data_IF_361668374207
#
_entry.id   IF_361668374207
#
_cell.length_a   1.000
_cell.length_b   1.000
_cell.length_c   1.000
_cell.angle_alpha   90.00
_cell.angle_beta   90.00
_cell.angle_gamma   90.00
#
_symmetry.space_group_name_H-M   'P 1'
#
loop_
_entity.id
_entity.type
_entity.pdbx_description
1 polymer ?
#
# COMPACT_ATOMS: atom_id res chain seq x y z
N UNK A 1 19.68 -2.97 -21.39
CA UNK A 1 18.56 -2.31 -20.26
C UNK A 1 17.43 -3.30 -19.76
N UNK A 2 17.54 -3.72 -19.03
CA UNK A 2 16.44 -4.94 -18.68
C UNK A 2 15.12 -4.13 -18.68
N UNK A 3 14.54 -4.26 -19.57
CA UNK A 3 12.53 -3.57 -19.13
C UNK A 3 12.08 -3.97 -17.70
N UNK A 4 12.11 -2.80 -16.95
CA UNK A 4 11.62 -3.15 -15.81
C UNK A 4 9.77 -3.44 -15.97
N UNK A 5 9.10 -4.15 -15.78
CA UNK A 5 7.60 -4.60 -15.34
C UNK A 5 6.91 -3.56 -14.72
N UNK A 6 5.51 -2.62 -15.56
CA UNK A 6 4.65 -1.99 -14.90
C UNK A 6 4.14 -2.61 -13.38
N UNK A 7 4.19 -2.08 -12.32
CA UNK A 7 3.61 -2.37 -11.20
C UNK A 7 2.50 -2.38 -10.70
N UNK A 8 1.12 -2.93 -10.99
CA UNK A 8 0.03 -2.41 -10.29
C UNK A 8 -0.10 -2.82 -8.99
N UNK A 9 0.11 -1.89 -7.49
CA UNK A 9 0.52 -1.98 -6.00
C UNK A 9 -1.85 -1.73 -5.47
N UNK A 10 -2.03 -3.09 -5.17
CA UNK A 10 -2.72 -3.63 -4.36
C UNK A 10 -2.84 -2.91 -2.88
N UNK A 11 -3.68 -2.15 -2.19
CA UNK A 11 -3.74 -1.68 -0.89
C UNK A 11 -4.81 -1.95 -0.39
N UNK A 12 -5.10 -3.38 0.68
CA UNK A 12 -5.99 -3.24 0.88
C UNK A 12 -6.67 -2.61 2.77
N UNK A 13 -7.84 -2.28 2.32
CA UNK A 13 -8.50 -1.08 3.63
C UNK A 13 -9.71 -1.33 4.43
N UNK A 14 -10.28 -0.93 5.47
CA UNK A 14 -11.41 -1.27 5.87
C UNK A 14 -11.41 -0.75 7.07
N UNK A 15 -11.89 0.54 7.23
CA UNK A 15 -12.39 1.61 8.39
C UNK A 15 -11.46 1.62 9.15
N UNK A 16 -10.05 2.52 8.37
CA UNK A 16 -8.88 2.67 8.79
C UNK A 16 -7.97 4.21 7.76
N UNK A 17 -8.98 4.84 8.36
CA UNK A 17 -8.20 6.25 7.22
C UNK A 17 -7.04 6.70 7.44
N UNK A 18 -6.88 6.79 9.09
CA UNK A 18 -5.28 7.24 8.91
C UNK A 18 -3.72 6.49 9.14
N UNK A 19 -4.32 5.05 9.10
CA UNK A 19 -3.18 3.89 8.45
C UNK A 19 -3.00 4.32 6.86
N UNK A 20 -4.82 3.55 6.39
CA UNK A 20 -4.05 4.02 4.82
C UNK A 20 -3.25 5.51 4.18
N UNK A 21 -3.80 6.74 4.70
CA UNK A 21 -2.97 7.74 4.59
C UNK A 21 -1.62 7.83 4.89
N UNK A 22 -0.86 7.04 5.93
CA UNK A 22 0.63 6.60 6.45
C UNK A 22 0.81 5.94 4.89
N UNK A 23 0.82 4.36 4.54
CA UNK A 23 0.62 4.01 3.47
C UNK A 23 0.65 4.26 2.25
N UNK A 24 -0.44 5.55 1.71
CA UNK A 24 -0.57 5.93 0.56
C UNK A 24 1.08 7.23 -0.03
N UNK A 25 0.96 7.71 1.47
CA UNK A 25 2.20 8.56 1.72
C UNK A 25 3.76 7.68 1.60
N UNK A 26 4.09 6.39 2.10
CA UNK A 26 4.70 5.74 1.96
C UNK A 26 4.94 4.93 0.48
N UNK A 27 3.76 5.20 -0.37
CA UNK A 27 3.84 4.37 -2.06
C UNK A 27 4.39 6.01 -2.61
N UNK A 28 3.80 7.25 -2.51
CA UNK A 28 4.63 8.25 -2.80
C UNK A 28 5.72 8.73 -2.72
N UNK A 29 6.81 8.16 -1.82
CA UNK A 29 8.16 7.99 -1.49
C UNK A 29 9.27 6.90 -1.50
N UNK A 30 8.50 6.16 -3.03
CA UNK A 30 9.04 5.00 -3.32
C UNK A 30 10.26 5.44 -4.33
N UNK A 31 11.57 4.66 -4.56
CA UNK A 31 12.08 5.11 -5.65
C UNK A 31 11.92 5.20 -6.79
N UNK A 32 11.52 3.88 -6.93
CA UNK A 32 10.47 3.49 -8.30
C UNK A 32 9.01 3.70 -8.19
N UNK A 33 8.19 4.53 -8.35
CA UNK A 33 6.95 4.91 -8.61
C UNK A 33 6.03 3.82 -8.87
N UNK A 34 4.95 3.05 -8.86
CA UNK A 34 4.26 1.79 -9.50
C UNK A 34 3.56 2.77 -10.13
N UNK A 35 3.34 2.05 -11.76
CA UNK A 35 2.36 1.99 -12.72
C UNK A 35 0.79 2.52 -12.51
N UNK A 36 0.44 2.08 -11.27
CA UNK A 36 -0.75 2.49 -10.85
C UNK A 36 -1.05 2.06 -9.56
N UNK A 37 -1.99 2.46 -8.43
CA UNK A 37 -2.16 1.87 -7.18
C UNK A 37 -3.80 1.99 -7.24
N UNK A 38 -3.78 0.48 -6.69
CA UNK A 38 -5.18 0.50 -6.35
C UNK A 38 -5.98 0.33 -4.68
N UNK A 39 -6.57 0.82 -4.40
CA UNK A 39 -7.30 1.02 -3.28
C UNK A 39 -8.21 -0.43 -3.11
N UNK A 40 -8.33 -1.18 -2.59
CA UNK A 40 -8.95 -2.22 -2.44
C UNK A 40 -10.08 -2.06 -1.05
N UNK A 41 -11.15 -1.47 -1.25
CA UNK A 41 -11.78 -0.97 0.22
C UNK A 41 -12.99 -1.79 0.29
N UNK A 42 -12.86 -2.45 1.17
CA UNK A 42 -13.89 -4.00 1.68
C UNK A 42 -15.07 -3.28 2.76
N UNK A 43 -15.50 -1.96 2.20
CA UNK A 43 -16.45 -1.10 2.77
C UNK A 43 -16.43 0.04 3.75
N UNK A 44 -15.69 0.47 3.90
CA UNK A 44 -15.40 1.77 4.25
C UNK A 44 -16.17 2.61 4.31
N UNK A 45 -16.48 3.15 5.01
CA UNK A 45 -17.53 4.89 5.50
C UNK A 45 -16.84 5.57 4.59
N UNK A 46 -17.37 6.81 4.43
CA UNK A 46 -16.99 7.87 3.60
C UNK A 46 -15.84 8.72 4.05
N UNK A 47 -15.37 8.72 4.59
CA UNK A 47 -13.60 9.14 5.49
C UNK A 47 -12.85 9.01 4.86
N UNK A 48 -12.73 7.03 4.63
CA UNK A 48 -11.97 6.82 3.40
C UNK A 48 -12.30 7.57 2.09
N UNK A 49 -13.16 7.13 1.89
CA UNK A 49 -13.00 8.13 -0.10
C UNK A 49 -12.76 8.89 0.20
N UNK A 50 -12.93 10.29 0.96
CA UNK A 50 -12.80 11.44 0.97
C UNK A 50 -11.27 11.94 1.10
N UNK A 51 -10.97 10.68 2.54
CA UNK A 51 -8.88 10.63 2.22
C UNK A 51 -8.41 10.15 0.74
N UNK A 52 -9.11 9.35 0.07
CA UNK A 52 -8.63 9.17 -1.00
C UNK A 52 -8.74 10.02 -2.09
N UNK A 53 -10.17 10.45 -2.00
CA UNK A 53 -10.08 11.44 -3.64
C UNK A 53 -9.02 13.25 -3.39
N UNK A 54 -9.08 13.45 -1.74
CA UNK A 54 -8.10 14.13 -1.84
C UNK A 54 -6.49 14.42 -1.90
N UNK A 55 -5.43 12.29 -1.41
CA UNK A 55 -4.19 12.33 -1.93
C UNK A 55 -4.32 12.24 -3.21
N UNK A 56 -5.35 11.58 -4.10
CA UNK A 56 -5.32 11.59 -5.72
C UNK A 56 -5.01 12.79 -6.45
N UNK A 57 -4.83 13.68 -5.85
CA UNK A 57 -5.27 15.15 -6.67
C UNK A 57 -3.79 15.28 -6.84
N UNK A 58 -2.65 14.85 -6.09
CA UNK A 58 -1.28 15.41 -6.07
C UNK A 58 -0.16 14.46 -6.42
N UNK A 59 -1.21 12.84 -6.58
CA UNK A 59 -0.53 11.52 -6.69
C UNK A 59 0.67 11.13 -7.96
N UNK A 60 1.82 11.02 -7.53
CA UNK A 60 3.11 10.94 -8.75
C UNK A 60 2.07 9.52 -9.73
N UNK A 61 1.34 8.64 -9.85
CA UNK A 61 0.49 8.09 -10.20
C UNK A 61 -0.90 7.75 -10.28
N UNK A 62 -1.73 7.67 -11.15
CA UNK A 62 -3.03 6.65 -10.92
C UNK A 62 -3.46 5.98 -9.94
N UNK A 63 -4.13 6.63 -8.97
CA UNK A 63 -4.95 6.14 -7.73
C UNK A 63 -6.18 5.65 -7.96
N UNK A 64 -6.46 4.21 -8.59
CA UNK A 64 -7.93 3.99 -8.59
C UNK A 64 -8.66 3.43 -7.28
N UNK A 65 -10.00 3.56 -7.06
CA UNK A 65 -10.77 3.18 -5.63
C UNK A 65 -11.62 2.23 -5.92
N UNK A 66 -11.55 0.81 -5.66
CA UNK A 66 -11.81 -0.29 -5.92
C UNK A 66 -12.65 -0.80 -4.26
N UNK A 67 -14.27 0.04 -4.40
CA UNK A 67 -14.95 0.02 -3.03
C UNK A 67 -16.35 -1.46 -3.31
N UNK A 68 -16.46 -1.99 -2.65
CA UNK A 68 -17.97 -2.83 -2.10
C UNK A 68 -18.52 -2.41 -1.14
N UNK A 69 -19.74 -2.81 -1.08
CA UNK A 69 -20.98 -2.68 -0.20
C UNK A 69 -20.04 -3.63 0.95
N UNK A 70 -20.33 -3.09 2.55
CA UNK A 70 -19.99 -4.28 3.65
C UNK A 70 -20.91 -4.78 3.64
N UNK A 71 -21.07 -6.25 3.76
CA UNK A 71 -21.26 -7.60 3.89
C UNK A 71 -20.52 -7.77 5.13
N UNK A 72 -19.36 -7.56 5.61
CA UNK A 72 -18.71 -8.28 6.53
C UNK A 72 -17.14 -8.54 5.87
N UNK A 73 -16.50 -9.19 6.77
CA UNK A 73 -15.14 -9.22 6.41
C UNK A 73 -15.44 -10.03 4.71
N UNK A 74 -14.79 -9.47 3.76
CA UNK A 74 -14.47 -10.01 2.50
C UNK A 74 -13.27 -9.02 1.84
N UNK A 75 -12.17 -9.56 2.41
CA UNK A 75 -11.15 -9.13 1.45
C UNK A 75 -10.51 -9.75 0.91
N UNK A 76 -11.06 -11.06 0.54
CA UNK A 76 -10.13 -12.02 -0.79
C UNK A 76 -11.71 -11.41 -1.93
N UNK A 77 -12.61 -10.98 -1.84
CA UNK A 77 -13.49 -10.60 -2.78
C UNK A 77 -12.81 -9.29 -3.20
N UNK A 78 -12.87 -8.35 -2.68
CA UNK A 78 -12.08 -6.68 -2.70
C UNK A 78 -10.78 -6.93 -2.98
N UNK A 79 -10.27 -7.65 -2.86
CA UNK A 79 -8.87 -8.05 -3.70
C UNK A 79 -8.89 -8.53 -4.97
N UNK A 80 -9.65 -9.45 -5.20
CA UNK A 80 -10.14 -10.27 -6.37
C UNK A 80 -11.18 -8.94 -7.51
N UNK A 81 -11.99 -8.04 -7.06
CA UNK A 81 -12.38 -7.05 -7.71
C UNK A 81 -11.21 -5.91 -8.34
N UNK A 82 -10.05 -5.78 -7.37
CA UNK A 82 -8.84 -4.29 -7.65
C UNK A 82 -8.14 -5.12 -8.88
N UNK A 83 -8.29 -6.94 -8.33
CA UNK A 83 -7.14 -6.65 -9.36
C UNK A 83 -7.53 -7.32 -11.11
N UNK A 84 -9.05 -7.29 -11.06
CA UNK A 84 -9.18 -7.10 -12.50
C UNK A 84 -9.62 -5.79 -13.09
N UNK A 85 -8.94 -4.55 -12.28
CA UNK A 85 -8.80 -3.13 -12.37
C UNK A 85 -7.27 -3.61 -12.79
N UNK A 86 -6.38 -4.20 -12.49
CA UNK A 86 -4.91 -3.93 -12.93
C UNK A 86 -4.84 -3.77 -14.14
N UNK A 87 -3.28 -2.42 -14.34
CA UNK A 87 -3.24 -2.56 -16.02
C UNK A 87 -1.97 -2.85 -16.11
N UNK A 88 -1.05 -2.93 -15.14
CA UNK A 88 0.34 -3.04 -15.05
C UNK A 88 1.29 -4.98 -15.33
N UNK A 89 1.96 -4.87 -15.48
CA UNK A 89 2.39 -7.09 -16.23
C UNK A 89 3.07 -7.96 -14.55
N UNK A 90 3.03 -6.88 -13.45
CA UNK A 90 3.28 -7.48 -12.21
C UNK A 90 2.18 -6.75 -11.02
N UNK A 91 1.94 -8.23 -10.29
CA UNK A 91 0.81 -7.14 -9.27
C UNK A 91 1.55 -7.29 -7.30
N UNK A 92 1.65 -5.87 -7.08
CA UNK A 92 1.94 -6.72 -5.40
C UNK A 92 0.61 -6.27 -4.93
N UNK A 93 0.67 -7.40 -3.86
CA UNK A 93 -0.13 -6.80 -2.47
C UNK A 93 -0.10 -6.52 -1.30
N UNK A 94 -0.41 -5.69 -0.91
CA UNK A 94 -0.32 -5.17 0.95
C UNK A 94 -1.56 -5.06 1.44
N UNK A 95 -1.34 -4.24 2.86
CA UNK A 95 -2.32 -4.41 3.53
C UNK A 95 -2.20 -2.96 3.65
N UNK A 96 -3.20 -1.86 4.06
CA UNK A 96 -2.69 -0.66 3.91
C UNK A 96 -2.95 0.17 5.71
N UNK A 97 -2.09 -0.85 5.99
CA UNK A 97 -1.71 -0.55 7.20
C UNK A 97 0.20 -0.72 7.02
N UNK A 98 0.32 -0.65 6.12
CA UNK A 98 1.38 -1.21 5.60
C UNK A 98 2.52 0.35 5.39
N UNK A 99 3.47 0.32 5.99
CA UNK A 99 4.74 1.42 5.74
C UNK A 99 6.08 0.77 4.87
N UNK A 100 5.93 1.08 3.42
CA UNK A 100 7.06 0.27 2.79
C UNK A 100 8.50 0.92 2.55
N UNK A 101 9.28 0.37 2.95
CA UNK A 101 10.92 0.93 2.28
C UNK A 101 10.64 1.40 1.47
N UNK A 102 11.51 2.47 1.13
CA UNK A 102 11.73 3.33 0.00
C UNK A 102 11.55 2.67 -1.34
N UNK A 103 12.34 1.48 -1.11
CA UNK A 103 13.61 0.71 -2.48
C UNK A 103 12.51 -0.61 -2.69
N UNK A 104 10.78 -0.53 -2.37
CA UNK A 104 9.85 -1.65 -2.06
C UNK A 104 9.68 -2.24 -3.39
N UNK A 105 8.76 -1.17 -3.80
CA UNK A 105 8.49 -1.15 -5.71
C UNK A 105 9.70 -1.72 -6.39
N UNK A 106 10.97 -0.72 -6.62
CA UNK A 106 11.72 -1.03 -7.14
C UNK A 106 12.22 -2.50 -6.78
N UNK A 107 12.54 -3.36 -5.51
CA UNK A 107 13.20 -4.43 -5.46
C UNK A 107 12.38 -5.19 -6.12
N UNK A 108 11.01 -4.85 -5.62
CA UNK A 108 9.54 -6.35 -6.17
C UNK A 108 9.91 -6.10 -8.08
N UNK A 109 10.21 -4.80 -8.73
CA UNK A 109 10.31 -4.58 -9.96
C UNK A 109 11.73 -5.57 -10.58
N UNK A 110 13.23 -5.26 -9.88
CA UNK A 110 14.17 -6.76 -9.96
C UNK A 110 13.58 -7.51 -9.95
N UNK A 111 13.36 -8.25 -9.17
CA UNK A 111 12.44 -9.92 -8.52
C UNK A 111 12.02 -10.07 -9.98
N UNK A 112 11.11 -9.31 -9.93
CA UNK A 112 10.03 -9.99 -11.17
C UNK A 112 10.39 -11.06 -11.70
N UNK A 113 9.97 -12.64 -11.80
CA UNK A 113 9.95 -13.83 -13.18
C UNK A 113 9.07 -14.27 -13.33
N UNK A 114 8.85 -14.42 -14.54
CA UNK A 114 7.56 -15.28 -14.79
C UNK A 114 7.45 -16.55 -14.12
N UNK A 115 6.34 -17.17 -13.82
CA UNK A 115 6.47 -18.07 -12.80
C UNK A 115 6.60 -18.24 -11.50
N UNK A 116 7.31 -17.25 -10.71
CA UNK A 116 7.42 -16.92 -9.65
C UNK A 116 6.76 -15.77 -9.23
N UNK A 117 6.63 -15.86 -7.78
CA UNK A 117 6.28 -14.80 -7.24
C UNK A 117 7.13 -14.62 -5.72
N UNK A 118 7.32 -13.01 -5.34
CA UNK A 118 8.31 -12.85 -4.27
C UNK A 118 6.82 -12.36 -2.83
N UNK A 119 7.85 -12.66 -1.90
CA UNK A 119 7.17 -12.76 -0.69
C UNK A 119 8.01 -11.87 0.30
N UNK A 120 7.35 -10.54 0.54
CA UNK A 120 8.14 -9.30 1.48
C UNK A 120 7.78 -10.25 2.79
N UNK A 121 8.83 -9.64 3.75
CA UNK A 121 8.96 -9.68 5.50
C UNK A 121 8.31 -8.46 6.08
N UNK A 122 7.67 -8.58 6.96
CA UNK A 122 7.45 -7.14 7.64
C UNK A 122 7.40 -7.14 9.20
N UNK A 123 7.90 -6.06 9.72
CA UNK A 123 8.41 -5.60 11.03
C UNK A 123 6.95 -4.68 11.45
N UNK A 124 7.22 -5.20 12.62
CA UNK A 124 5.60 -4.36 13.80
C UNK A 124 6.58 -3.27 14.54
N UNK A 125 5.27 -2.07 14.45
CA UNK A 125 6.04 -1.19 14.89
C UNK A 125 5.12 -1.51 16.36
N UNK A 126 5.76 -1.10 17.44
CA UNK A 126 5.43 -0.91 19.03
C UNK A 126 3.85 -0.18 18.73
N UNK A 127 3.29 0.02 19.85
CA UNK A 127 1.98 1.10 20.18
C UNK A 127 2.42 2.45 19.87
N UNK A 128 3.66 2.57 20.89
CA UNK A 128 4.47 4.30 20.99
C UNK A 128 4.94 4.68 19.56
N UNK A 129 5.19 4.03 18.81
CA UNK A 129 5.59 4.45 17.71
C UNK A 129 4.44 4.59 16.71
N UNK A 130 3.41 3.69 16.45
CA UNK A 130 2.20 3.99 15.96
C UNK A 130 1.34 4.82 15.83
N UNK A 131 1.28 5.29 17.61
CA UNK A 131 0.66 6.21 18.40
C UNK A 131 1.17 7.69 17.60
N UNK A 132 2.59 8.00 17.98
CA UNK A 132 3.07 9.24 17.20
C UNK A 132 2.92 9.13 15.34
N UNK A 133 3.52 8.31 14.85
CA UNK A 133 3.29 8.26 13.23
C UNK A 133 1.74 8.58 13.07
N UNK A 134 1.04 7.49 13.51
CA UNK A 134 -0.95 8.30 13.11
C UNK A 134 -0.84 9.72 13.62
N UNK A 135 -0.61 9.99 14.83
CA UNK A 135 -0.53 11.81 15.17
C UNK A 135 0.57 12.78 14.27
N UNK A 136 0.46 12.16 12.84
CA UNK A 136 1.59 12.89 12.08
C UNK A 136 2.75 13.75 12.38
N UNK A 137 3.53 12.42 13.26
CA UNK A 137 5.22 12.64 13.41
C UNK A 137 6.02 11.78 11.88
N UNK A 138 6.98 12.28 11.93
CA UNK A 138 7.97 11.44 10.49
C UNK A 138 7.94 10.25 10.91
N UNK A 139 7.54 9.46 9.61
CA UNK A 139 7.96 7.74 9.20
C UNK A 139 9.05 7.94 9.03
N UNK A 140 10.47 7.54 10.13
CA UNK A 140 11.52 7.39 9.30
C UNK A 140 11.97 5.89 10.07
N UNK A 141 11.46 5.08 9.06
CA UNK A 141 11.71 3.67 9.54
C UNK A 141 13.08 2.87 8.75
N UNK A 142 13.89 3.25 9.21
CA UNK A 142 15.15 2.50 8.87
C UNK A 142 15.42 0.98 9.33
N UNK A 143 15.60 -0.34 8.46
CA UNK A 143 15.34 -1.35 8.90
C UNK A 143 16.64 -1.75 10.19
N UNK A 144 17.16 -0.91 10.42
CA UNK A 144 18.38 -0.85 11.85
C UNK A 144 17.60 -0.49 13.07
N UNK A 145 16.80 0.26 12.99
CA UNK A 145 16.47 0.97 14.29
C UNK A 145 15.54 0.18 14.82
N UNK A 146 16.04 -0.58 15.67
CA UNK A 146 15.70 -1.09 16.57
C UNK A 146 14.52 -0.72 17.65
N UNK A 147 14.96 0.85 18.07
CA UNK A 147 14.04 1.14 18.66
C UNK A 147 12.08 1.37 18.46
N UNK A 148 12.30 1.29 17.17
CA UNK A 148 10.47 1.06 16.49
C UNK A 148 9.97 -0.35 16.37
N UNK A 149 10.66 -1.33 16.64
CA UNK A 149 10.35 -2.61 16.55
C UNK A 149 9.75 -3.13 17.66
N UNK A 150 8.75 -3.97 17.94
CA UNK A 150 8.21 -4.52 18.59
C UNK A 150 9.06 -5.89 18.72
N UNK A 151 9.54 -5.93 20.26
CA UNK A 151 10.09 -7.64 20.25
C UNK A 151 9.29 -8.71 20.56
#
# INVERSE_FOLDING_TARGET
MQHLPKISLIATTYNWPDALRLCIESIGRQTLVPFEVIIADDGSTDDTRTLIERMRKDFPCPIVHAWQEDLGFRAAEVRNNALRLCKGDYVVFIDGDIIMHPHFVEDHAKMAQPGYYVIGSRAKFNEKATARMLAGGAVQAHWYSRASVAE
#
